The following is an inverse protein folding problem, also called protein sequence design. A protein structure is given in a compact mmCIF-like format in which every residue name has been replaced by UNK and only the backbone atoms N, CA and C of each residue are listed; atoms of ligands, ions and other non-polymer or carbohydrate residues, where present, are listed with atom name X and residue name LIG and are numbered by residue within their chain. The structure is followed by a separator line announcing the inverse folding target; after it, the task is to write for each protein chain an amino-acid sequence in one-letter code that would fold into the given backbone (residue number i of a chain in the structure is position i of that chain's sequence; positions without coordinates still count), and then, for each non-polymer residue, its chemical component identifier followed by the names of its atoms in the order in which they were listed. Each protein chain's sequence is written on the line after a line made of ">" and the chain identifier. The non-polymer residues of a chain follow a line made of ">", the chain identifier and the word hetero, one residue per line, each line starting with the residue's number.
data_IF_992374972960
#
_entry.id   IF_992374972960
#
_cell.length_a   1.000
_cell.length_b   1.000
_cell.length_c   1.000
_cell.angle_alpha   90.00
_cell.angle_beta   90.00
_cell.angle_gamma   90.00
#
_symmetry.space_group_name_H-M   'P 1'
#
loop_
_entity.id
_entity.type
_entity.pdbx_description
1 polymer ?
#
# COMPACT_ATOMS: atom_id res chain seq x y z
N UNK A 1 44.64 -22.31 -14.82
CA UNK A 1 44.95 -21.82 -13.60
C UNK A 1 46.26 -22.87 -13.16
N UNK A 2 46.61 -22.23 -13.01
CA UNK A 2 48.18 -22.70 -12.27
C UNK A 2 48.38 -23.45 -10.40
N UNK A 3 48.43 -24.37 -10.16
CA UNK A 3 48.44 -25.14 -8.45
C UNK A 3 49.43 -24.01 -7.97
N UNK A 4 48.63 -23.46 -6.70
CA UNK A 4 49.71 -22.25 -5.89
C UNK A 4 50.87 -23.36 -5.17
N UNK A 5 51.82 -22.41 -5.34
CA UNK A 5 53.25 -22.52 -4.67
C UNK A 5 53.00 -23.67 -3.39
N UNK A 6 52.04 -23.13 -2.57
CA UNK A 6 51.81 -23.59 -1.67
C UNK A 6 51.45 -24.94 -1.06
N UNK A 7 51.03 -25.59 -2.07
CA UNK A 7 51.11 -27.45 -2.28
C UNK A 7 52.23 -28.10 -2.45
N UNK A 8 53.49 -27.74 -2.55
CA UNK A 8 54.53 -28.20 -2.83
C UNK A 8 55.29 -28.31 -1.75
N UNK A 9 55.26 -27.35 -0.23
CA UNK A 9 56.06 -26.74 0.65
C UNK A 9 55.24 -28.18 1.74
N UNK A 10 53.88 -28.76 1.54
CA UNK A 10 53.41 -29.31 2.41
C UNK A 10 53.53 -30.74 2.82
N UNK A 11 54.12 -31.44 1.31
CA UNK A 11 54.31 -32.32 0.93
C UNK A 11 55.54 -32.83 1.97
N UNK A 12 56.77 -32.17 2.17
CA UNK A 12 57.73 -32.82 2.36
C UNK A 12 57.74 -32.37 4.23
N UNK A 13 56.86 -31.94 4.53
CA UNK A 13 56.90 -31.67 6.01
C UNK A 13 55.77 -33.34 6.62
N UNK A 14 55.17 -33.16 5.52
CA UNK A 14 54.28 -34.65 5.89
C UNK A 14 54.96 -36.22 5.83
N UNK A 15 56.11 -36.26 5.03
CA UNK A 15 56.90 -37.42 5.03
C UNK A 15 57.94 -37.40 6.11
N UNK A 16 58.40 -36.18 6.62
CA UNK A 16 59.20 -36.17 7.80
C UNK A 16 58.57 -36.54 9.29
N UNK A 17 57.23 -35.74 9.35
CA UNK A 17 56.32 -36.51 10.76
C UNK A 17 55.61 -37.91 10.88
N UNK A 18 55.91 -38.42 9.39
CA UNK A 18 55.43 -40.17 9.50
C UNK A 18 56.87 -40.87 9.93
N UNK A 19 57.80 -40.33 9.43
CA UNK A 19 59.17 -41.02 9.85
C UNK A 19 59.32 -40.80 11.66
N UNK A 20 59.12 -39.41 11.83
CA UNK A 20 59.15 -39.12 13.47
C UNK A 20 58.57 -40.36 14.09
N UNK A 21 56.73 -40.84 13.62
CA UNK A 21 55.99 -41.58 14.46
C UNK A 21 56.65 -42.51 14.95
N UNK A 22 57.70 -43.05 13.90
CA UNK A 22 57.81 -44.49 14.17
C UNK A 22 59.76 -44.45 14.63
N UNK A 23 59.77 -43.62 15.06
CA UNK A 23 61.93 -43.48 14.63
C UNK A 23 61.74 -43.05 16.36
N UNK A 24 60.98 -41.64 16.71
CA UNK A 24 61.10 -41.17 17.85
C UNK A 24 60.65 -42.63 19.06
N UNK A 25 59.45 -43.38 18.96
CA UNK A 25 59.56 -44.41 20.34
C UNK A 25 60.35 -45.58 19.96
N UNK A 26 60.83 -46.10 18.78
CA UNK A 26 61.81 -46.87 18.96
C UNK A 26 63.21 -46.35 19.23
N UNK A 27 63.79 -45.33 19.28
CA UNK A 27 65.19 -44.46 19.76
C UNK A 27 64.61 -44.48 21.30
N UNK A 28 63.61 -44.24 21.81
CA UNK A 28 63.15 -44.17 22.98
C UNK A 28 63.34 -44.84 23.80
N UNK A 29 63.13 -46.44 23.13
CA UNK A 29 62.91 -47.95 23.50
C UNK A 29 64.53 -48.01 23.75
N UNK A 30 65.14 -48.11 22.68
CA UNK A 30 66.69 -48.47 22.48
C UNK A 30 67.28 -47.50 23.51
N UNK A 31 67.06 -46.19 23.87
CA UNK A 31 67.96 -45.62 24.68
C UNK A 31 67.63 -46.17 26.27
N UNK A 32 66.31 -46.06 26.63
CA UNK A 32 65.71 -46.83 27.66
C UNK A 32 66.53 -48.29 27.97
N UNK A 33 66.18 -49.43 27.13
CA UNK A 33 67.02 -50.62 27.28
C UNK A 33 68.11 -50.44 26.98
N UNK A 34 69.48 -49.55 26.49
CA UNK A 34 70.72 -49.55 26.37
C UNK A 34 70.90 -48.89 28.15
N UNK A 35 70.23 -47.87 28.62
CA UNK A 35 70.32 -47.83 30.06
C UNK A 35 70.09 -48.63 30.78
N UNK A 36 68.95 -49.00 31.15
CA UNK A 36 69.02 -50.36 32.35
C UNK A 36 70.11 -51.35 31.81
N UNK A 37 70.82 -51.56 30.87
CA UNK A 37 71.16 -52.53 30.20
C UNK A 37 72.70 -52.07 30.99
N UNK A 38 72.93 -51.18 30.51
CA UNK A 38 74.06 -50.72 31.29
C UNK A 38 74.46 -50.78 32.58
N UNK A 39 73.31 -50.38 33.26
CA UNK A 39 73.19 -50.00 34.66
C UNK A 39 73.53 -51.69 35.53
N UNK A 40 72.62 -52.52 34.94
CA UNK A 40 72.71 -54.01 35.50
C UNK A 40 73.91 -54.61 34.93
N UNK A 41 74.44 -54.17 34.52
CA UNK A 41 75.84 -55.25 33.79
C UNK A 41 77.20 -54.52 34.30
N UNK A 42 77.20 -53.82 35.46
CA UNK A 42 78.07 -52.86 36.40
C UNK A 42 77.85 -53.90 37.89
N UNK A 43 76.87 -54.54 38.44
CA UNK A 43 77.11 -56.04 38.84
C UNK A 43 77.56 -56.94 38.71
N UNK A 44 78.36 -57.69 39.02
CA UNK A 44 79.09 -59.01 38.43
C UNK A 44 78.35 -60.01 38.20
N UNK A 45 76.52 -59.84 38.24
CA UNK A 45 75.44 -61.72 38.17
C UNK A 45 74.74 -60.84 37.49
N UNK A 46 74.17 -61.28 36.53
CA UNK A 46 73.15 -61.18 35.38
C UNK A 46 71.78 -61.76 35.92
N UNK A 47 71.31 -61.13 37.30
CA UNK A 47 69.66 -61.66 37.27
C UNK A 47 68.67 -61.24 36.40
N UNK A 48 67.99 -62.03 36.00
CA UNK A 48 66.98 -61.35 35.59
C UNK A 48 66.11 -61.20 36.73
N UNK A 49 65.81 -60.12 37.03
CA UNK A 49 65.09 -60.30 38.50
C UNK A 49 63.43 -59.40 38.05
N UNK A 50 62.45 -59.50 39.11
CA UNK A 50 61.11 -58.37 38.83
C UNK A 50 61.19 -57.09 38.45
N UNK A 51 61.72 -56.64 38.98
CA UNK A 51 62.15 -54.63 38.88
C UNK A 51 62.95 -55.20 37.43
N UNK A 52 64.10 -55.26 37.09
CA UNK A 52 64.63 -54.94 35.72
C UNK A 52 63.60 -55.35 34.85
N UNK A 53 62.19 -56.72 34.71
CA UNK A 53 61.49 -56.85 33.54
C UNK A 53 60.39 -55.69 34.01
N UNK A 54 59.88 -55.43 34.90
CA UNK A 54 59.02 -54.42 34.91
C UNK A 54 59.46 -53.11 34.55
N UNK A 55 60.48 -52.67 34.18
CA UNK A 55 61.06 -51.42 34.13
C UNK A 55 61.23 -51.44 32.21
N UNK A 56 61.70 -52.80 31.93
CA UNK A 56 62.04 -52.54 30.33
C UNK A 56 60.41 -53.00 29.90
N UNK A 57 59.72 -53.58 30.41
CA UNK A 57 58.10 -53.56 29.96
C UNK A 57 57.41 -52.09 29.89
N UNK A 58 57.66 -51.06 31.36
CA UNK A 58 57.33 -49.89 31.43
C UNK A 58 57.68 -49.01 30.53
N UNK A 59 59.43 -48.80 30.56
CA UNK A 59 59.76 -47.96 29.53
C UNK A 59 60.34 -48.30 27.67
N UNK A 60 60.65 -49.94 28.07
CA UNK A 60 60.96 -49.90 26.55
C UNK A 60 59.37 -50.67 25.50
N UNK A 61 58.22 -50.64 26.51
CA UNK A 61 57.34 -51.01 25.55
C UNK A 61 56.02 -50.32 25.20
N UNK A 62 55.43 -50.07 26.88
CA UNK A 62 54.33 -49.29 26.99
C UNK A 62 54.20 -47.57 27.14
N UNK A 63 55.15 -47.54 27.26
CA UNK A 63 55.84 -45.59 27.06
C UNK A 63 56.00 -45.65 25.84
N UNK A 64 57.22 -45.82 24.68
CA UNK A 64 56.67 -45.74 23.25
C UNK A 64 55.23 -46.07 22.78
N UNK A 65 54.82 -46.98 23.07
CA UNK A 65 52.98 -47.26 22.63
C UNK A 65 52.13 -46.26 23.05
N UNK A 66 52.10 -45.39 24.23
CA UNK A 66 51.80 -44.22 24.88
C UNK A 66 51.92 -42.86 23.68
N UNK A 67 53.34 -43.09 23.50
CA UNK A 67 53.90 -41.74 22.85
C UNK A 67 53.24 -42.02 21.36
N UNK A 68 53.76 -42.93 20.50
CA UNK A 68 53.04 -43.86 19.56
C UNK A 68 51.23 -43.37 19.47
N UNK A 69 50.48 -43.40 20.31
CA UNK A 69 48.95 -43.38 20.13
C UNK A 69 48.65 -41.92 20.57
N UNK A 70 49.34 -40.69 21.25
CA UNK A 70 48.96 -39.88 21.25
C UNK A 70 49.70 -38.86 20.00
N UNK A 71 50.36 -39.23 19.28
CA UNK A 71 50.76 -38.61 18.49
C UNK A 71 50.26 -38.62 16.91
N UNK A 72 49.40 -40.13 17.02
CA UNK A 72 48.39 -40.26 16.24
C UNK A 72 46.84 -39.86 16.92
N UNK A 73 46.94 -39.61 17.81
CA UNK A 73 45.18 -39.00 17.65
C UNK A 73 45.80 -37.60 17.55
N UNK A 74 46.66 -37.13 17.99
CA UNK A 74 46.99 -35.65 17.76
C UNK A 74 46.44 -34.96 16.16
N UNK A 75 47.25 -35.78 15.61
CA UNK A 75 47.33 -36.09 13.81
C UNK A 75 45.47 -36.17 13.68
N UNK A 76 44.80 -36.92 14.33
CA UNK A 76 43.50 -37.20 13.99
C UNK A 76 42.69 -35.46 14.26
N UNK A 77 43.06 -35.13 15.23
CA UNK A 77 42.63 -34.10 16.12
C UNK A 77 42.73 -32.61 15.42
N UNK A 78 44.28 -32.51 14.82
CA UNK A 78 44.52 -31.80 13.60
C UNK A 78 43.99 -31.99 12.53
N UNK A 79 44.11 -33.13 11.75
CA UNK A 79 43.18 -33.29 10.55
C UNK A 79 41.78 -32.82 10.27
N UNK A 80 41.24 -33.17 11.52
CA UNK A 80 39.34 -32.67 12.00
C UNK A 80 39.58 -30.93 11.70
N UNK A 81 40.44 -30.20 12.62
CA UNK A 81 40.76 -29.05 12.72
C UNK A 81 40.43 -28.29 11.11
N UNK A 82 41.35 -28.72 10.51
CA UNK A 82 41.75 -28.05 9.10
C UNK A 82 40.94 -28.60 8.29
N UNK A 83 39.98 -29.84 8.35
CA UNK A 83 38.90 -30.07 7.38
C UNK A 83 37.64 -29.17 7.74
N UNK A 84 37.47 -29.04 8.88
CA UNK A 84 36.50 -27.98 9.46
C UNK A 84 36.96 -26.82 9.21
N UNK A 85 38.10 -25.99 9.22
CA UNK A 85 38.41 -24.48 8.11
C UNK A 85 38.70 -24.57 7.28
N UNK A 86 38.51 -25.49 6.53
CA UNK A 86 38.46 -25.31 5.12
C UNK A 86 37.14 -25.71 4.76
N UNK A 87 36.11 -26.36 5.33
CA UNK A 87 34.75 -26.51 4.80
C UNK A 87 33.96 -25.22 5.33
N UNK A 88 34.50 -24.48 6.33
CA UNK A 88 33.92 -22.89 6.35
C UNK A 88 34.37 -22.13 5.75
N UNK A 89 35.56 -22.27 4.75
CA UNK A 89 36.13 -21.28 3.88
C UNK A 89 35.31 -21.51 3.22
N UNK A 90 35.20 -22.80 1.91
CA UNK A 90 34.32 -23.24 0.84
C UNK A 90 33.27 -22.70 1.21
N UNK A 91 32.11 -22.95 2.04
CA UNK A 91 30.94 -22.52 2.63
C UNK A 91 30.99 -20.90 2.98
N UNK A 92 31.54 -19.96 3.24
CA UNK A 92 31.90 -18.64 2.95
C UNK A 92 32.00 -17.94 2.16
N UNK A 93 32.79 -18.70 0.93
CA UNK A 93 33.31 -18.14 -0.53
C UNK A 93 32.07 -18.34 -0.87
N UNK A 94 30.94 -19.54 -0.81
CA UNK A 94 29.73 -20.26 -1.63
C UNK A 94 28.74 -18.41 -1.30
N UNK A 95 28.61 -18.20 0.06
CA UNK A 95 27.83 -17.13 0.73
C UNK A 95 27.48 -15.95 0.35
N UNK A 96 29.35 -15.60 0.09
CA UNK A 96 30.12 -14.37 -0.25
C UNK A 96 29.57 -14.33 -1.93
N UNK A 97 29.45 -15.16 -2.74
CA UNK A 97 29.17 -15.28 -4.09
C UNK A 97 27.96 -15.18 -4.29
N UNK A 98 26.91 -15.85 -3.44
CA UNK A 98 25.16 -15.70 -3.76
C UNK A 98 24.66 -14.29 -2.81
N UNK A 99 25.66 -13.92 -1.85
CA UNK A 99 25.27 -12.41 -1.63
C UNK A 99 25.80 -11.61 -2.96
N UNK A 100 26.51 -11.65 -2.87
CA UNK A 100 27.16 -10.85 -4.03
C UNK A 100 26.13 -10.79 -5.35
N UNK A 101 25.66 -12.05 -5.99
CA UNK A 101 24.61 -12.27 -6.81
C UNK A 101 22.72 -11.62 -6.62
N UNK A 102 22.48 -11.84 -5.13
CA UNK A 102 21.29 -11.42 -5.11
C UNK A 102 21.25 -10.15 -4.73
N UNK A 103 22.20 -9.27 -4.01
CA UNK A 103 22.39 -7.96 -4.30
C UNK A 103 22.05 -6.74 -5.60
N UNK A 104 22.99 -8.03 -6.71
CA UNK A 104 23.20 -7.59 -8.16
C UNK A 104 22.05 -7.41 -8.91
N UNK A 105 20.95 -8.41 -8.71
CA UNK A 105 19.92 -8.65 -9.42
C UNK A 105 18.82 -7.81 -8.08
N UNK A 106 19.09 -7.70 -6.98
CA UNK A 106 17.58 -6.86 -6.25
C UNK A 106 18.13 -4.99 -6.72
N UNK A 107 19.48 -4.75 -6.68
CA UNK A 107 20.22 -3.36 -7.52
C UNK A 107 19.79 -3.26 -8.98
N UNK A 108 19.80 -4.40 -9.61
CA UNK A 108 18.77 -4.44 -11.28
C UNK A 108 17.30 -4.07 -10.93
N UNK A 109 16.32 -5.03 -9.85
CA UNK A 109 14.96 -4.84 -10.04
C UNK A 109 14.80 -3.09 -9.75
N UNK A 110 15.22 -2.78 -8.02
CA UNK A 110 15.60 -1.39 -7.70
C UNK A 110 15.31 -0.45 -8.89
N UNK A 111 16.05 -0.51 -9.70
CA UNK A 111 16.78 0.25 -11.47
C UNK A 111 15.42 0.28 -12.01
N UNK A 112 14.72 -1.11 -12.41
CA UNK A 112 14.34 -1.00 -13.37
C UNK A 112 12.92 -0.80 -12.95
N UNK A 113 12.07 -1.09 -11.60
CA UNK A 113 11.14 -0.60 -10.98
C UNK A 113 10.91 0.97 -10.67
N UNK A 114 12.39 2.22 -10.89
CA UNK A 114 12.30 3.49 -10.39
C UNK A 114 12.03 4.13 -11.83
N UNK A 115 12.32 3.35 -12.93
CA UNK A 115 11.98 3.50 -14.42
C UNK A 115 10.77 3.20 -14.58
N UNK A 116 10.43 2.27 -14.06
CA UNK A 116 8.73 2.29 -14.08
C UNK A 116 7.81 3.36 -13.30
N UNK A 117 8.39 3.58 -12.58
CA UNK A 117 7.31 4.44 -11.53
C UNK A 117 7.73 5.81 -12.15
N UNK A 118 9.10 5.80 -12.46
CA UNK A 118 9.07 7.29 -13.03
C UNK A 118 7.99 7.57 -14.88
N UNK A 119 7.96 6.71 -15.47
CA UNK A 119 7.27 6.87 -15.99
C UNK A 119 5.93 6.42 -16.23
N UNK A 120 5.31 5.96 -15.10
CA UNK A 120 3.64 6.22 -14.55
C UNK A 120 3.72 7.32 -13.93
N UNK A 121 4.70 7.62 -13.42
CA UNK A 121 4.13 9.36 -12.98
C UNK A 121 3.96 10.65 -14.14
N UNK A 122 5.05 10.36 -14.98
CA UNK A 122 4.81 11.15 -16.40
C UNK A 122 3.63 11.01 -16.85
N UNK A 123 3.25 9.59 -16.92
CA UNK A 123 1.96 9.31 -17.68
C UNK A 123 0.51 9.92 -16.84
N UNK A 124 0.54 9.87 -15.79
CA UNK A 124 -0.39 10.66 -14.43
C UNK A 124 0.08 12.23 -15.28
N UNK A 125 0.91 12.71 -15.13
CA UNK A 125 1.08 14.25 -14.96
C UNK A 125 -0.10 14.56 -16.96
N UNK A 126 1.04 13.88 -17.73
CA UNK A 126 0.31 14.35 -19.05
C UNK A 126 -1.02 13.94 -19.18
N UNK A 127 -1.53 12.84 -18.61
CA UNK A 127 -3.41 12.46 -18.88
C UNK A 127 -4.19 13.79 -17.58
N UNK A 128 -3.28 14.43 -16.35
CA UNK A 128 -4.29 15.58 -15.88
C UNK A 128 -4.08 16.98 -16.46
N UNK A 129 -2.61 16.99 -17.23
CA UNK A 129 -3.17 18.07 -17.91
C UNK A 129 -3.70 18.29 -19.44
N UNK A 130 -3.47 16.58 -20.25
CA UNK A 130 -4.72 16.60 -20.93
C UNK A 130 -5.84 16.82 -21.17
N UNK A 131 -6.44 16.46 -19.59
CA UNK A 131 -8.12 16.49 -19.48
C UNK A 131 -8.47 18.26 -18.66
N UNK A 132 -7.00 18.60 -18.15
CA UNK A 132 -7.01 20.12 -18.36
C UNK A 132 -7.36 21.35 -19.77
N UNK A 133 -6.08 20.87 -20.77
CA UNK A 133 -6.14 21.36 -21.92
C UNK A 133 -7.74 21.02 -22.33
N UNK A 134 -8.09 20.12 -22.77
CA UNK A 134 -9.37 19.97 -23.33
C UNK A 134 -10.54 20.20 -22.63
N UNK A 135 -10.51 20.67 -21.40
CA UNK A 135 -11.62 21.46 -20.42
C UNK A 135 -11.39 22.61 -20.93
N UNK A 136 -10.89 22.85 -20.16
CA UNK A 136 -10.42 24.48 -21.06
C UNK A 136 -11.10 24.83 -22.43
N UNK A 137 -10.78 23.68 -23.18
CA UNK A 137 -11.27 24.36 -24.51
C UNK A 137 -12.40 24.07 -25.18
N UNK A 138 -12.94 23.06 -24.66
CA UNK A 138 -14.38 23.01 -24.58
C UNK A 138 -15.50 23.69 -23.45
N UNK A 139 -14.88 24.62 -22.83
CA UNK A 139 -15.60 25.60 -22.13
C UNK A 139 -15.70 26.84 -22.95
N UNK A 140 -14.88 27.28 -23.45
CA UNK A 140 -15.13 28.74 -24.37
C UNK A 140 -16.49 28.39 -25.31
N UNK A 141 -16.08 26.66 -26.16
CA UNK A 141 -17.18 27.04 -27.03
C UNK A 141 -18.49 26.58 -26.38
N UNK A 142 -19.34 25.84 -25.09
CA UNK A 142 -19.99 26.00 -24.34
C UNK A 142 -20.59 26.94 -23.99
N UNK A 143 -19.98 27.74 -23.14
CA UNK A 143 -20.48 29.18 -23.21
C UNK A 143 -20.89 30.20 -24.33
N UNK A 144 -20.18 29.87 -25.14
CA UNK A 144 -20.79 30.78 -26.58
C UNK A 144 -22.13 29.89 -26.94
N UNK A 145 -22.57 28.97 -26.82
CA UNK A 145 -23.57 28.41 -27.21
C UNK A 145 -24.88 28.64 -26.23
N UNK A 146 -24.02 28.22 -24.92
CA UNK A 146 -24.84 29.08 -24.45
C UNK A 146 -25.61 30.34 -23.92
N UNK A 147 -24.91 31.33 -24.03
CA UNK A 147 -25.36 32.56 -24.36
C UNK A 147 -26.22 33.20 -25.63
N UNK A 148 -25.71 32.25 -26.80
CA UNK A 148 -26.18 32.26 -28.14
C UNK A 148 -27.88 31.70 -28.02
N UNK A 149 -28.33 30.86 -27.22
CA UNK A 149 -29.28 30.14 -26.93
C UNK A 149 -30.10 30.83 -25.89
N UNK A 150 -29.63 31.73 -24.83
CA UNK A 150 -30.12 32.48 -24.05
C UNK A 150 -30.94 33.81 -24.62
N UNK A 151 -29.63 34.21 -25.33
CA UNK A 151 -29.93 35.27 -26.27
C UNK A 151 -31.20 35.22 -27.20
N UNK A 152 -31.00 34.27 -28.15
CA UNK A 152 -32.69 33.70 -28.81
C UNK A 152 -33.72 33.19 -28.23
N UNK A 153 -33.50 32.82 -26.95
CA UNK A 153 -34.99 32.81 -26.42
C UNK A 153 -35.76 34.01 -25.73
N UNK A 154 -34.39 35.30 -24.96
CA UNK A 154 -34.76 35.84 -24.86
C UNK A 154 -35.60 36.84 -25.64
N UNK A 155 -34.90 36.93 -26.54
CA UNK A 155 -35.21 37.97 -27.87
C UNK A 155 -36.91 37.12 -28.92
N UNK A 156 -37.55 36.00 -28.19
CA UNK A 156 -38.13 35.03 -29.31
C UNK A 156 -39.64 35.38 -28.79
N UNK A 157 -40.28 36.47 -28.54
CA UNK A 157 -41.52 36.76 -28.34
C UNK A 157 -43.00 35.72 -29.90
N UNK A 158 -41.88 35.79 -30.66
CA UNK A 158 -42.56 35.69 -31.94
C UNK A 158 -42.46 33.93 -32.47
N UNK A 159 -41.53 33.14 -31.73
CA UNK A 159 -41.41 31.86 -31.81
C UNK A 159 -42.41 30.93 -31.66
N UNK A 160 -42.50 29.74 -32.75
CA UNK A 160 -43.69 28.48 -32.63
C UNK A 160 -43.09 28.10 -31.17
N UNK A 161 -44.17 27.79 -30.83
CA UNK A 161 -43.95 26.75 -28.88
C UNK A 161 -43.42 25.57 -29.55
N UNK A 162 -43.23 24.82 -30.64
CA UNK A 162 -42.10 24.26 -30.98
C UNK A 162 -40.80 24.60 -30.84
N UNK A 163 -40.35 25.35 -31.65
CA UNK A 163 -39.23 26.06 -31.89
C UNK A 163 -38.24 26.27 -30.43
N UNK A 164 -39.69 27.01 -29.90
CA UNK A 164 -39.08 27.51 -28.36
C UNK A 164 -38.50 26.46 -27.41
N UNK A 165 -39.92 24.77 -27.15
CA UNK A 165 -38.93 23.52 -26.54
C UNK A 165 -38.03 23.27 -27.01
N UNK A 166 -37.47 23.27 -28.62
CA UNK A 166 -36.24 22.86 -28.82
C UNK A 166 -34.99 23.35 -28.57
N UNK A 167 -35.03 24.84 -28.48
CA UNK A 167 -34.49 26.01 -28.08
C UNK A 167 -33.59 25.52 -26.24
N UNK A 168 -35.01 25.41 -25.88
CA UNK A 168 -34.91 25.07 -24.12
C UNK A 168 -34.09 23.57 -23.77
N UNK A 169 -34.28 22.83 -24.61
CA UNK A 169 -33.77 21.27 -24.36
C UNK A 169 -32.43 21.69 -24.87
N UNK A 170 -32.18 22.53 -25.94
CA UNK A 170 -30.78 22.78 -26.35
C UNK A 170 -29.78 23.01 -25.16
N UNK A 171 -30.31 24.09 -24.57
CA UNK A 171 -30.04 24.80 -23.50
C UNK A 171 -29.76 23.81 -22.26
N UNK A 172 -30.47 23.07 -21.63
CA UNK A 172 -30.70 21.75 -21.09
C UNK A 172 -29.57 21.37 -21.14
N UNK A 173 -29.03 20.78 -22.35
CA UNK A 173 -28.39 19.69 -22.52
C UNK A 173 -27.17 20.33 -22.75
N UNK A 174 -26.90 21.77 -23.12
CA UNK A 174 -25.13 22.11 -23.06
C UNK A 174 -24.79 22.71 -21.85
N UNK A 175 -26.21 23.52 -21.02
CA UNK A 175 -25.17 23.32 -19.14
C UNK A 175 -25.44 21.98 -18.81
N UNK A 176 -26.08 20.69 -19.31
CA UNK A 176 -25.56 19.49 -18.68
C UNK A 176 -24.19 19.03 -18.80
N UNK A 177 -23.57 19.56 -20.70
CA UNK A 177 -22.54 18.97 -20.81
C UNK A 177 -20.94 20.33 -20.22
N UNK A 178 -21.70 20.99 -19.99
CA UNK A 178 -20.85 22.39 -19.62
C UNK A 178 -20.46 21.88 -17.50
N UNK A 179 -21.28 21.19 -17.20
CA UNK A 179 -21.39 20.49 -15.45
C UNK A 179 -20.78 19.31 -15.82
N UNK A 180 -20.82 18.21 -17.05
CA UNK A 180 -20.27 17.41 -16.95
C UNK A 180 -18.33 17.42 -17.00
N UNK A 181 -17.82 18.46 -17.81
CA UNK A 181 -16.68 18.89 -18.16
C UNK A 181 -15.83 19.66 -17.14
N UNK A 182 -16.45 20.60 -16.31
CA UNK A 182 -16.21 20.97 -15.19
C UNK A 182 -16.08 20.03 -14.23
N UNK A 183 -16.95 18.75 -14.18
CA UNK A 183 -16.85 17.83 -13.20
C UNK A 183 -15.58 16.40 -13.44
N UNK A 184 -15.52 16.80 -14.88
CA UNK A 184 -14.23 15.78 -15.03
C UNK A 184 -12.84 16.76 -14.83
N UNK A 185 -12.71 17.93 -14.40
CA UNK A 185 -11.64 18.95 -14.83
C UNK A 185 -11.50 18.61 -13.28
N UNK A 186 -12.70 18.48 -12.09
CA UNK A 186 -12.44 18.72 -11.01
C UNK A 186 -11.86 17.39 -10.07
N UNK A 187 -12.27 15.87 -10.75
CA UNK A 187 -12.10 14.88 -10.25
C UNK A 187 -10.48 14.63 -11.00
N UNK A 188 -9.93 15.12 -12.09
CA UNK A 188 -8.56 15.07 -12.81
C UNK A 188 -7.93 15.82 -11.70
N UNK A 189 -8.12 17.18 -11.33
CA UNK A 189 -7.60 18.24 -10.15
C UNK A 189 -7.41 17.39 -8.83
N UNK A 190 -8.81 16.64 -8.13
CA UNK A 190 -8.34 15.83 -6.65
C UNK A 190 -7.72 14.88 -7.00
N UNK A 191 -7.70 14.00 -8.23
CA UNK A 191 -6.86 12.86 -8.24
C UNK A 191 -5.32 12.81 -8.14
N UNK A 192 -4.95 14.40 -8.96
CA UNK A 192 -3.90 14.79 -9.01
C UNK A 192 -3.27 14.94 -7.65
N UNK A 193 -3.78 15.42 -6.54
CA UNK A 193 -3.55 16.12 -5.32
C UNK A 193 -3.82 17.57 -5.41
N UNK A 194 -4.24 18.12 -6.44
CA UNK A 194 -3.73 19.55 -6.73
C UNK A 194 -5.04 20.66 -6.23
N UNK A 195 -6.18 19.54 -5.75
CA UNK A 195 -7.58 20.54 -5.43
C UNK A 195 -6.66 21.24 -3.93
N UNK A 196 -6.51 22.62 -4.35
CA UNK A 196 -7.18 23.68 -3.05
C UNK A 196 -7.89 23.54 -2.45
N UNK A 197 -8.43 23.08 -1.09
CA UNK A 197 -9.30 23.47 -0.35
C UNK A 197 -8.71 24.50 0.62
N UNK A 198 -10.00 25.31 1.13
CA UNK A 198 -10.00 26.04 1.93
C UNK A 198 -10.54 25.90 3.02
N UNK A 199 -10.10 25.00 4.30
CA UNK A 199 -10.84 24.06 5.23
C UNK A 199 -11.28 25.35 6.14
N UNK A 200 -12.41 25.69 7.00
CA UNK A 200 -12.84 26.31 7.92
C UNK A 200 -14.19 26.07 8.60
N UNK A 201 -14.35 26.47 9.87
CA UNK A 201 -15.83 26.72 9.69
C UNK A 201 -16.80 27.08 9.34
N UNK A 202 -17.90 26.23 8.93
CA UNK A 202 -18.97 26.06 7.92
C UNK A 202 -20.17 25.51 8.71
N UNK A 203 -21.21 26.62 8.53
CA UNK A 203 -22.78 26.26 8.97
C UNK A 203 -23.56 25.53 8.10
N UNK A 204 -23.82 24.60 8.62
CA UNK A 204 -24.12 22.99 7.60
C UNK A 204 -26.01 23.70 7.09
N UNK A 205 -26.19 24.02 8.26
CA UNK A 205 -27.66 24.65 8.11
C UNK A 205 -28.32 25.50 6.90
N UNK A 206 -27.63 26.76 6.56
CA UNK A 206 -27.43 27.45 5.63
C UNK A 206 -27.46 27.09 4.16
N UNK A 207 -26.74 25.91 4.14
CA UNK A 207 -25.56 25.18 2.95
C UNK A 207 -27.38 24.55 2.28
N UNK A 208 -27.98 23.85 3.38
CA UNK A 208 -29.13 22.34 3.50
C UNK A 208 -29.84 23.77 2.51
N UNK A 209 -30.46 24.89 2.99
CA UNK A 209 -31.58 25.34 2.42
C UNK A 209 -31.13 26.18 1.22
N UNK A 210 -29.93 26.56 1.24
CA UNK A 210 -29.88 26.94 -0.58
C UNK A 210 -29.86 26.47 -1.17
N UNK A 211 -29.28 25.07 -0.86
CA UNK A 211 -28.99 23.83 -1.91
C UNK A 211 -30.38 23.63 -2.04
N UNK A 212 -31.12 23.31 -1.29
CA UNK A 212 -32.63 22.96 -1.64
C UNK A 212 -33.17 23.86 -2.18
N UNK A 213 -32.97 25.25 -2.12
CA UNK A 213 -34.02 25.95 -2.84
C UNK A 213 -33.41 26.00 -4.47
N UNK A 214 -32.41 26.06 -4.69
CA UNK A 214 -31.75 26.24 -6.16
C UNK A 214 -32.12 24.87 -7.25
N UNK A 215 -32.19 23.76 -5.96
CA UNK A 215 -32.06 22.08 -6.66
C UNK A 215 -33.50 21.82 -6.83
N UNK A 216 -34.06 21.68 -6.14
CA UNK A 216 -35.64 21.48 -5.35
C UNK A 216 -36.34 22.77 -5.96
N UNK A 217 -36.66 23.63 -5.22
CA UNK A 217 -37.66 24.31 -5.26
C UNK A 217 -38.54 24.24 -4.81
N UNK A 218 -39.97 24.98 -5.22
CA UNK A 218 -41.38 24.60 -5.17
C UNK A 218 -41.70 23.26 -5.85
N UNK A 219 -40.51 22.44 -6.66
CA UNK A 219 -41.37 21.16 -7.36
C UNK A 219 -41.54 19.96 -6.74
N UNK A 220 -40.71 20.03 -5.59
CA UNK A 220 -40.42 18.89 -4.43
C UNK A 220 -40.67 18.98 -2.82
N UNK A 221 -41.42 18.35 -2.75
CA UNK A 221 -41.80 18.83 -1.05
C UNK A 221 -40.39 17.96 -0.32
N UNK A 222 -40.15 19.01 0.26
CA UNK A 222 -39.08 18.34 1.59
C UNK A 222 -39.41 18.20 2.99
N UNK A 223 -39.25 17.28 3.48
CA UNK A 223 -38.87 17.20 5.03
C UNK A 223 -37.66 17.16 5.59
N UNK A 224 -38.07 18.15 6.51
CA UNK A 224 -36.44 18.67 7.39
C UNK A 224 -36.94 17.82 8.93
N UNK A 225 -35.80 17.17 9.29
CA UNK A 225 -35.41 17.05 10.73
C UNK A 225 -34.36 17.39 10.93
N UNK A 226 -34.23 18.47 11.71
CA UNK A 226 -32.92 19.26 11.93
C UNK A 226 -33.20 19.65 13.98
N UNK A 227 -31.93 19.17 14.25
CA UNK A 227 -32.00 19.41 15.65
C UNK A 227 -31.73 21.03 15.86
N UNK A 228 -32.37 21.50 16.91
CA UNK A 228 -32.32 23.19 17.26
C UNK A 228 -31.17 23.77 17.31
N UNK A 229 -29.64 23.32 17.74
CA UNK A 229 -28.57 23.45 17.32
C UNK A 229 -27.83 22.64 16.66
N UNK A 230 -27.04 23.06 15.39
CA UNK A 230 -26.19 22.88 14.39
C UNK A 230 -24.40 22.92 14.84
N UNK A 231 -23.73 22.43 15.49
CA UNK A 231 -22.59 22.93 15.40
C UNK A 231 -21.69 23.29 13.85
N UNK A 232 -21.04 24.20 13.66
CA UNK A 232 -20.31 24.00 12.30
C UNK A 232 -19.26 22.84 12.25
N UNK A 233 -19.13 22.79 11.38
CA UNK A 233 -18.33 21.92 10.64
C UNK A 233 -16.79 22.40 10.17
N UNK A 234 -16.09 21.58 10.41
CA UNK A 234 -15.02 21.55 9.40
C UNK A 234 -14.69 21.30 8.26
N UNK A 235 -15.09 22.24 7.57
CA UNK A 235 -15.07 21.65 5.67
C UNK A 235 -14.57 23.14 5.22
N UNK A 236 -14.16 23.31 3.64
CA UNK A 236 -14.58 23.82 2.67
C UNK A 236 -15.62 24.29 2.58
N UNK A 237 -16.21 25.56 1.96
CA UNK A 237 -17.58 25.45 2.43
C UNK A 237 -18.15 25.04 0.63
N UNK A 238 -17.61 25.25 -0.22
CA UNK A 238 -17.76 25.84 -1.69
C UNK A 238 -18.10 23.62 -2.23
N UNK A 239 -16.84 23.22 -1.58
CA UNK A 239 -16.96 21.77 -2.20
C UNK A 239 -17.94 21.04 -1.21
N UNK A 240 -18.28 21.53 0.26
CA UNK A 240 -19.55 21.33 0.72
C UNK A 240 -20.70 21.25 0.41
N UNK A 241 -20.93 22.15 -0.39
CA UNK A 241 -22.06 22.79 -1.23
C UNK A 241 -22.30 21.68 -2.15
N UNK A 242 -21.35 21.60 -3.13
CA UNK A 242 -21.07 20.74 -4.33
C UNK A 242 -21.93 19.23 -3.53
N UNK A 243 -21.12 18.86 -2.64
CA UNK A 243 -21.20 17.75 -1.91
C UNK A 243 -22.85 17.28 -1.87
N UNK A 244 -23.35 18.22 -1.25
CA UNK A 244 -25.03 18.33 -0.61
C UNK A 244 -25.55 18.32 -2.23
N UNK A 245 -25.02 19.27 -3.45
CA UNK A 245 -25.98 19.06 -4.46
C UNK A 245 -25.98 18.20 -5.33
N UNK A 246 -24.90 17.25 -5.17
CA UNK A 246 -24.72 16.11 -5.95
C UNK A 246 -25.64 15.06 -5.15
N UNK A 247 -25.80 15.04 -3.63
CA UNK A 247 -26.99 14.17 -3.41
C UNK A 247 -28.28 14.30 -3.55
N UNK A 248 -28.57 15.69 -3.40
CA UNK A 248 -30.19 15.98 -3.69
C UNK A 248 -30.33 16.20 -5.16
N UNK A 249 -29.30 15.94 -6.38
CA UNK A 249 -29.89 15.90 -7.59
C UNK A 249 -29.87 14.21 -7.98
N UNK A 250 -29.01 13.48 -7.27
CA UNK A 250 -29.67 12.55 -7.07
C UNK A 250 -30.59 12.00 -6.82
N UNK A 251 -30.97 12.08 -5.66
CA UNK A 251 -32.47 11.98 -4.86
C UNK A 251 -33.95 12.50 -5.68
N UNK A 252 -33.39 14.05 -6.54
CA UNK A 252 -34.41 14.57 -6.95
C UNK A 252 -34.40 13.28 -8.27
N UNK A 253 -33.94 12.89 -9.25
CA UNK A 253 -33.60 11.76 -9.97
C UNK A 253 -34.39 10.50 -10.20
N UNK A 254 -33.78 10.11 -8.79
CA UNK A 254 -34.02 8.56 -8.97
C UNK A 254 -35.41 8.21 -8.09
N UNK A 255 -36.17 9.46 -8.00
CA UNK A 255 -37.42 9.42 -6.97
C UNK A 255 -38.40 9.84 -7.73
N UNK A 256 -39.89 9.20 -7.22
CA UNK A 256 -40.84 8.99 -8.32
C UNK A 256 -40.87 11.07 -8.01
N UNK A 257 -41.89 11.74 -8.73
CA UNK A 257 -42.02 13.61 -8.83
C UNK A 257 -42.68 13.69 -7.83
N UNK A 258 -43.76 12.72 -6.80
CA UNK A 258 -44.75 13.60 -5.77
C UNK A 258 -44.09 12.88 -4.81
N UNK A 259 -43.05 12.47 -4.72
CA UNK A 259 -42.56 12.06 -3.47
C UNK A 259 -41.70 13.17 -2.54
N UNK A 260 -41.61 13.21 -1.11
CA UNK A 260 -41.20 13.95 -0.42
C UNK A 260 -39.63 13.57 -0.90
N UNK A 261 -38.15 14.66 -0.69
CA UNK A 261 -36.81 14.37 -0.17
C UNK A 261 -36.91 14.33 1.80
N UNK A 262 -35.81 13.70 1.70
CA UNK A 262 -35.97 14.00 3.77
C UNK A 262 -34.49 13.97 3.90
N UNK A 263 -34.39 15.25 4.75
CA UNK A 263 -33.20 15.75 5.01
C UNK A 263 -33.02 15.48 6.87
N UNK A 264 -32.20 14.69 7.24
CA UNK A 264 -31.98 14.90 8.40
C UNK A 264 -31.18 15.75 9.08
N UNK A 265 -30.28 15.68 9.71
CA UNK A 265 -29.27 16.26 10.70
C UNK A 265 -29.19 15.37 12.43
N UNK A 266 -28.09 14.92 12.12
CA UNK A 266 -27.52 13.84 13.52
C UNK A 266 -26.44 14.88 14.02
N UNK A 267 -26.04 15.02 15.09
CA UNK A 267 -24.85 16.23 16.33
C UNK A 267 -24.81 15.00 16.84
N UNK A 268 -23.75 14.36 16.77
CA UNK A 268 -22.66 13.49 17.35
C UNK A 268 -21.60 14.23 18.39
N UNK A 269 -20.38 13.62 19.43
CA UNK A 269 -20.20 14.55 19.76
C UNK A 269 -18.73 15.26 19.00
N UNK A 270 -18.36 14.24 17.91
CA UNK A 270 -17.01 15.24 17.30
C UNK A 270 -17.38 15.37 16.32
N UNK A 271 -18.55 14.87 15.23
CA UNK A 271 -19.15 15.17 13.99
C UNK A 271 -20.53 15.01 14.01
N UNK A 272 -20.72 15.70 12.71
CA UNK A 272 -22.05 15.84 12.50
C UNK A 272 -22.42 15.27 10.82
N UNK A 273 -23.79 14.32 11.18
CA UNK A 273 -24.58 13.68 10.03
C UNK A 273 -25.36 13.83 9.47
N UNK A 274 -25.23 14.73 7.85
CA UNK A 274 -26.22 15.05 6.99
C UNK A 274 -26.32 13.82 6.61
N UNK A 275 -28.20 13.48 6.43
CA UNK A 275 -28.34 12.64 5.83
C UNK A 275 -29.49 13.03 4.86
N UNK A 276 -29.45 12.49 3.17
CA UNK A 276 -30.72 12.94 2.26
C UNK A 276 -30.79 11.57 1.89
N UNK A 277 -32.38 11.34 2.15
CA UNK A 277 -32.77 10.16 1.81
C UNK A 277 -34.59 10.05 0.50
N UNK A 278 -34.29 9.19 -0.15
CA UNK A 278 -35.37 9.41 -1.32
C UNK A 278 -36.22 8.46 -0.68
N UNK A 279 -37.20 8.09 -1.43
CA UNK A 279 -38.46 7.37 -1.81
C UNK A 279 -38.34 6.29 -3.51
N UNK A 280 -37.06 6.54 -4.04
CA UNK A 280 -37.29 6.04 -4.79
C UNK A 280 -36.92 4.29 -5.08
N UNK A 281 -36.45 3.52 -6.28
CA UNK A 281 -36.62 2.06 -6.21
C UNK A 281 -35.75 1.38 -5.70
N UNK A 282 -34.59 1.99 -4.62
CA UNK A 282 -33.59 1.91 -3.84
C UNK A 282 -32.41 1.60 -4.63
N UNK A 283 -31.57 0.80 -4.54
CA UNK A 283 -30.39 -0.61 -4.86
C UNK A 283 -29.67 -1.23 -4.84
N UNK A 284 -29.80 -1.88 -5.57
CA UNK A 284 -29.67 -3.54 -5.39
C UNK A 284 -28.69 -3.61 -4.77
N UNK A 285 -28.49 -4.56 -4.04
CA UNK A 285 -27.17 -5.03 -3.27
C UNK A 285 -25.63 -5.01 -3.61
N UNK A 286 -26.03 -6.09 -5.46
CA UNK A 286 -24.70 -5.92 -5.96
C UNK A 286 -24.43 -4.69 -6.65
N UNK A 287 -25.01 -4.02 -6.38
CA UNK A 287 -24.25 -2.47 -7.07
C UNK A 287 -24.10 -1.11 -5.94
N UNK A 288 -24.41 -1.97 -4.51
CA UNK A 288 -23.64 -0.76 -3.63
C UNK A 288 -22.59 -0.40 -3.48
N UNK A 289 -21.68 -1.58 -3.42
CA UNK A 289 -20.37 -1.14 -3.34
C UNK A 289 -19.95 -0.26 -4.69
N UNK A 290 -20.44 -1.04 -5.62
CA UNK A 290 -19.80 0.31 -7.09
C UNK A 290 -20.55 1.72 -7.39
N UNK A 291 -21.25 1.76 -6.52
CA UNK A 291 -22.18 2.56 -7.00
C UNK A 291 -21.28 4.38 -6.88
N UNK A 292 -20.17 4.30 -5.76
CA UNK A 292 -19.44 5.26 -5.86
C UNK A 292 -17.54 5.10 -6.93
N UNK A 293 -18.23 3.95 -7.84
CA UNK A 293 -16.98 3.50 -8.54
C UNK A 293 -17.58 4.86 -9.50
N UNK A 294 -16.16 5.32 -10.65
CA UNK A 294 -16.38 6.18 -11.91
C UNK A 294 -17.19 5.33 -12.70
N UNK A 295 -17.92 6.34 -13.59
CA UNK A 295 -18.76 6.20 -14.58
C UNK A 295 -19.85 4.78 -14.13
N UNK A 296 -19.78 4.38 -13.10
CA UNK A 296 -21.29 3.57 -12.66
C UNK A 296 -22.25 3.97 -12.90
N UNK A 297 -23.57 3.51 -13.22
CA UNK A 297 -24.37 3.48 -13.43
C UNK A 297 -25.50 2.54 -13.03
N UNK A 298 -26.96 2.80 -12.47
CA UNK A 298 -28.03 1.88 -12.01
C UNK A 298 -27.85 1.18 -13.62
N UNK A 299 -28.47 -0.26 -13.71
CA UNK A 299 -29.02 -1.24 -14.85
C UNK A 299 -29.14 -0.04 -15.98
N UNK A 300 -28.55 -0.38 -17.10
CA UNK A 300 -29.02 0.16 -18.50
C UNK A 300 -30.40 -0.26 -18.74
N UNK A 301 -31.28 0.30 -18.18
CA UNK A 301 -32.72 0.23 -18.97
C UNK A 301 -33.24 1.50 -19.65
N UNK A 302 -33.90 1.52 -20.92
CA UNK A 302 -33.87 2.48 -21.15
C UNK A 302 -34.68 3.55 -20.83
N UNK A 303 -34.99 3.94 -19.89
CA UNK A 303 -35.75 4.49 -18.76
C UNK A 303 -35.00 4.97 -17.53
N UNK A 304 -33.41 4.56 -17.85
CA UNK A 304 -33.09 5.19 -16.45
C UNK A 304 -32.67 6.84 -17.20
N UNK A 305 -32.80 8.01 -16.24
CA UNK A 305 -32.39 9.22 -15.74
C UNK A 305 -30.90 9.43 -16.58
N UNK A 306 -31.13 10.17 -17.31
CA UNK A 306 -29.62 10.49 -17.93
C UNK A 306 -28.44 11.06 -17.13
N UNK A 307 -27.53 10.49 -16.79
CA UNK A 307 -25.84 10.66 -16.06
C UNK A 307 -24.98 10.19 -16.15
N UNK A 308 -23.73 10.67 -15.68
CA UNK A 308 -22.22 10.50 -16.23
C UNK A 308 -21.36 9.10 -15.70
N UNK A 309 -22.42 9.21 -14.42
CA UNK A 309 -21.69 8.04 -13.39
C UNK A 309 -20.60 8.68 -12.18
N UNK A 310 -20.52 10.51 -12.51
CA UNK A 310 -19.28 10.75 -11.92
C UNK A 310 -19.94 11.68 -10.57
N UNK A 311 -20.80 11.61 -10.61
CA UNK A 311 -21.78 12.83 -9.24
C UNK A 311 -21.05 11.85 -8.02
N UNK A 312 -21.50 10.98 -7.83
CA UNK A 312 -21.65 9.87 -6.45
C UNK A 312 -19.84 9.82 -5.85
N UNK A 313 -19.29 9.17 -7.28
CA UNK A 313 -17.49 9.09 -6.76
C UNK A 313 -16.64 10.31 -6.72
N UNK A 314 -17.01 11.65 -6.87
CA UNK A 314 -17.14 12.83 -6.79
C UNK A 314 -17.52 13.13 -5.48
N UNK A 315 -18.59 13.34 -5.15
CA UNK A 315 -19.18 13.23 -3.81
C UNK A 315 -17.98 12.90 -2.78
N UNK A 316 -17.77 11.70 -3.11
CA UNK A 316 -16.91 10.92 -2.13
C UNK A 316 -15.65 11.02 -1.50
N UNK A 317 -15.09 11.55 -2.58
CA UNK A 317 -13.76 11.89 -3.16
C UNK A 317 -13.81 13.33 -2.30
N UNK A 318 -14.26 14.05 -2.49
CA UNK A 318 -14.69 15.73 -1.84
C UNK A 318 -14.87 15.42 -0.24
N UNK A 319 -15.33 14.44 -0.01
CA UNK A 319 -15.80 14.21 1.80
C UNK A 319 -14.65 13.80 2.05
N UNK A 320 -13.79 12.11 1.25
CA UNK A 320 -12.39 11.63 2.05
C UNK A 320 -11.59 12.92 2.39
N UNK A 321 -11.26 13.91 1.51
CA UNK A 321 -10.34 14.70 1.31
C UNK A 321 -10.73 15.86 2.38
N UNK A 322 -11.67 15.88 2.76
CA UNK A 322 -12.11 16.65 4.40
C UNK A 322 -11.91 15.88 5.47
N UNK A 323 -11.59 15.09 5.46
CA UNK A 323 -12.13 14.07 6.40
C UNK A 323 -13.29 13.59 6.79
N UNK A 324 -14.27 13.52 6.03
CA UNK A 324 -15.59 12.78 6.32
C UNK A 324 -15.52 11.62 5.72
N UNK A 325 -16.82 10.91 6.09
CA UNK A 325 -17.02 9.52 5.35
C UNK A 325 -18.80 9.71 4.52
N UNK A 326 -18.94 9.61 3.42
CA UNK A 326 -19.88 9.45 2.41
C UNK A 326 -20.39 7.82 2.99
N UNK A 327 -21.57 7.90 3.01
CA UNK A 327 -21.70 6.20 2.97
C UNK A 327 -23.27 6.19 2.55
N UNK A 328 -23.94 4.89 2.29
CA UNK A 328 -25.06 4.42 1.67
C UNK A 328 -25.88 3.63 2.69
N UNK A 329 -27.18 3.83 2.45
CA UNK A 329 -28.23 2.60 3.22
C UNK A 329 -29.20 2.87 1.83
N UNK A 330 -29.53 1.35 1.63
CA UNK A 330 -30.71 1.15 0.62
C UNK A 330 -30.66 -0.68 1.19
N UNK A 331 -32.06 -1.09 1.40
CA UNK A 331 -33.43 0.00 1.57
C UNK A 331 -32.86 0.87 2.60
N UNK A 332 -33.70 2.15 2.33
CA UNK A 332 -33.45 3.10 3.23
C UNK A 332 -35.08 2.92 4.12
N UNK A 333 -35.98 3.05 3.12
CA UNK A 333 -37.59 2.47 4.26
C UNK A 333 -37.97 0.75 4.18
N UNK A 334 -38.76 0.46 4.84
CA UNK A 334 -39.17 -0.88 5.12
C UNK A 334 -40.04 -0.98 3.86
N UNK A 335 -40.53 -0.67 2.81
CA UNK A 335 -41.33 -0.28 1.95
C UNK A 335 -41.31 -1.04 1.28
N UNK A 336 -41.67 -2.27 0.46
CA UNK A 336 -41.25 -2.99 -0.11
C UNK A 336 -41.15 -2.58 -1.99
N UNK A 337 -42.34 -1.51 -2.28
CA UNK A 337 -42.50 -0.92 -3.33
C UNK A 337 -41.80 0.54 -3.99
N UNK A 338 -41.67 1.26 -2.39
CA UNK A 338 -40.37 2.45 -2.36
C UNK A 338 -39.50 2.00 -1.40
N UNK A 339 -38.56 1.56 -1.95
CA UNK A 339 -37.13 0.59 -0.61
C UNK A 339 -36.70 1.95 -0.53
N UNK A 340 -36.32 3.40 -0.96
CA UNK A 340 -35.73 4.24 -1.36
C UNK A 340 -33.87 3.73 -1.17
N UNK A 341 -33.10 5.15 -0.89
CA UNK A 341 -31.57 5.36 -0.84
C UNK A 341 -31.48 6.35 0.14
N UNK A 342 -30.71 6.46 1.04
CA UNK A 342 -30.44 6.98 1.76
C UNK A 342 -28.41 7.17 1.96
N UNK A 343 -28.47 8.62 1.40
CA UNK A 343 -26.98 8.86 1.14
C UNK A 343 -26.86 9.67 2.59
N UNK A 344 -25.29 9.63 3.39
CA UNK A 344 -25.02 9.74 4.82
C UNK A 344 -23.57 10.58 4.55
N UNK A 345 -23.52 11.61 5.09
CA UNK A 345 -22.25 12.82 4.64
C UNK A 345 -22.23 12.81 6.76
N UNK A 346 -20.97 12.27 6.68
CA UNK A 346 -20.58 12.42 8.09
C UNK A 346 -19.05 13.52 7.67
N UNK A 347 -19.25 14.69 8.78
CA UNK A 347 -18.23 16.07 8.65
C UNK A 347 -17.67 15.71 10.14
N UNK A 348 -16.25 15.97 10.46
CA UNK A 348 -16.03 16.68 11.83
C UNK A 348 -16.40 18.23 11.92
N UNK A 349 -16.77 18.08 13.37
CA UNK A 349 -17.18 19.47 13.68
C UNK A 349 -16.17 20.64 14.61
N UNK A 350 -15.91 21.72 13.82
CA UNK A 350 -14.72 22.80 14.01
C UNK A 350 -14.40 22.74 14.82
N UNK A 351 -15.10 22.56 16.03
CA UNK A 351 -14.43 22.60 17.91
C UNK A 351 -13.33 21.45 18.50
N UNK A 352 -13.72 20.73 16.93
CA UNK A 352 -12.94 19.25 16.71
C UNK A 352 -11.41 18.90 16.23
N UNK A 353 -11.26 20.27 15.39
CA UNK A 353 -10.22 20.16 14.53
C UNK A 353 -9.04 19.79 15.32
N UNK A 354 -8.14 18.64 15.21
CA UNK A 354 -6.90 17.89 15.27
C UNK A 354 -6.07 19.32 15.46
N UNK A 355 -5.55 20.15 16.35
CA UNK A 355 -4.43 20.48 17.24
C UNK A 355 -3.29 20.26 16.27
N UNK A 356 -2.67 20.97 15.61
CA UNK A 356 -1.63 20.99 14.77
C UNK A 356 -0.32 20.66 15.32
N UNK A 357 -0.20 19.79 16.21
CA UNK A 357 0.77 19.68 17.07
C UNK A 357 1.26 18.28 17.45
N UNK A 358 1.56 17.63 16.64
CA UNK A 358 1.51 15.88 16.37
C UNK A 358 2.30 15.35 15.13
N UNK A 359 2.95 16.08 14.07
CA UNK A 359 4.10 15.80 13.72
C UNK A 359 5.19 16.74 13.33
N UNK A 360 6.21 15.95 14.82
CA UNK A 360 7.65 16.43 14.61
C UNK A 360 8.29 15.00 14.44
#
# INVERSE_FOLDING_TARGET
>A
MKPSLFDQSNKGRFSSLNILQWVLPLALALTAFFFEFAEHHSEEELYLDLPFISEVIIFGLLGPLCISFIIIWMRHLVNAERQAITEVHVLNHALENKIAERTAALEQRNTELDKANHELQKLDEMKSEFVSLVSHELRAPLTAINGGLEVTLQSADSLPPESRRTLEAMMDESARLTHFVQTILDVSRLEAGRLTLNLGPVAVAPILHRSVEVILGMRRKVKWNLPAEIPPIWADEIHYEQIIRNLLLNADKYSPPKTPIEINVHVDIRSIRVEVADHGAGIPIDMQENIFERFQRGQSNESAPPGWGLGLYFAKKLTEVQDGVLTLRSPAWADLDAPGSSFSITMPIAAGAPDEGDHA
#
